data_IF_480471221306
#
_entry.id   IF_480471221306
#
_cell.length_a   1.000
_cell.length_b   1.000
_cell.length_c   1.000
_cell.angle_alpha   90.00
_cell.angle_beta   90.00
_cell.angle_gamma   90.00
#
_symmetry.space_group_name_H-M   'P 1'
#
loop_
_entity.id
_entity.type
_entity.pdbx_description
1 polymer ?
#
# COMPACT_ATOMS: atom_id res chain seq x y z
N UNK A 1 22.54 2.95 -26.28
CA UNK A 1 21.17 2.55 -27.20
C UNK A 1 21.32 0.87 -27.24
N UNK A 2 22.48 0.40 -27.14
CA UNK A 2 22.65 -0.73 -27.55
C UNK A 2 22.03 -1.97 -25.65
N UNK A 3 22.71 -0.90 -25.01
CA UNK A 3 22.33 -1.56 -23.98
C UNK A 3 20.48 -1.64 -23.33
N UNK A 4 20.05 -0.84 -23.87
CA UNK A 4 18.48 -0.55 -23.57
C UNK A 4 17.91 -1.94 -24.46
N UNK A 5 18.44 -2.10 -25.27
CA UNK A 5 17.61 -3.11 -26.43
C UNK A 5 18.13 -4.45 -25.60
N UNK A 6 19.53 -4.72 -25.47
CA UNK A 6 19.58 -6.12 -24.73
C UNK A 6 19.16 -5.97 -23.29
N UNK A 7 18.67 -5.42 -22.55
CA UNK A 7 18.15 -4.78 -21.28
C UNK A 7 18.89 -5.87 -20.38
N UNK A 8 20.10 -5.81 -20.35
CA UNK A 8 20.82 -6.73 -19.68
C UNK A 8 22.63 -5.98 -19.04
N UNK A 9 22.45 -5.17 -17.97
CA UNK A 9 23.79 -4.56 -18.18
C UNK A 9 24.97 -5.76 -18.25
N UNK A 10 24.86 -6.76 -17.53
CA UNK A 10 25.87 -7.99 -17.12
C UNK A 10 26.09 -8.22 -18.89
N UNK A 11 25.64 -8.84 -19.25
CA UNK A 11 25.96 -8.98 -20.95
C UNK A 11 26.24 -8.05 -21.19
N UNK A 12 26.30 -6.74 -21.96
CA UNK A 12 26.69 -5.96 -22.27
C UNK A 12 28.31 -5.79 -21.86
N UNK A 13 28.24 -5.18 -21.03
CA UNK A 13 29.78 -5.22 -20.19
C UNK A 13 30.63 -6.48 -20.48
N UNK A 14 29.81 -7.67 -20.09
CA UNK A 14 30.73 -8.76 -20.83
C UNK A 14 30.91 -8.68 -22.17
N UNK A 15 29.99 -8.47 -23.21
CA UNK A 15 30.61 -8.31 -24.28
C UNK A 15 31.31 -7.10 -24.72
N UNK A 16 31.85 -5.60 -24.29
CA UNK A 16 32.56 -4.89 -24.14
C UNK A 16 33.97 -5.39 -23.10
N UNK A 17 34.17 -6.35 -22.44
CA UNK A 17 35.39 -6.93 -22.33
C UNK A 17 35.61 -7.77 -23.08
N UNK A 18 34.98 -8.56 -23.50
CA UNK A 18 35.22 -9.66 -24.92
C UNK A 18 36.36 -8.83 -26.18
N UNK A 19 35.43 -7.98 -26.54
CA UNK A 19 35.72 -6.49 -27.86
C UNK A 19 37.33 -6.15 -26.65
N UNK A 20 37.49 -5.90 -25.45
CA UNK A 20 38.78 -4.71 -25.40
C UNK A 20 39.53 -6.31 -25.08
N UNK A 21 39.52 -7.08 -24.58
CA UNK A 21 40.38 -8.77 -24.12
C UNK A 21 40.79 -9.12 -26.11
N UNK A 22 40.42 -8.86 -26.67
CA UNK A 22 40.14 -8.91 -28.23
C UNK A 22 41.31 -8.25 -29.17
N UNK A 23 41.53 -6.51 -28.40
CA UNK A 23 42.07 -5.78 -28.87
C UNK A 23 41.54 -4.92 -29.85
N UNK A 24 39.97 -5.06 -29.99
CA UNK A 24 39.38 -4.43 -30.88
C UNK A 24 39.00 -3.07 -30.47
N UNK A 25 38.76 -3.01 -29.34
CA UNK A 25 38.36 -1.49 -28.07
C UNK A 25 39.86 -1.81 -27.24
N UNK A 26 40.31 -0.11 -27.29
CA UNK A 26 41.31 -0.28 -26.41
C UNK A 26 40.51 0.31 -25.25
N UNK A 27 41.10 0.85 -23.77
CA UNK A 27 40.40 0.92 -22.43
C UNK A 27 39.56 2.33 -22.55
N UNK A 28 40.65 3.21 -23.57
CA UNK A 28 40.29 4.56 -23.05
C UNK A 28 38.76 5.06 -23.99
N UNK A 29 38.62 4.18 -25.07
CA UNK A 29 37.30 4.11 -25.55
C UNK A 29 36.34 3.25 -24.93
N UNK A 30 36.72 2.21 -24.52
CA UNK A 30 35.65 1.20 -23.82
C UNK A 30 35.11 2.26 -22.65
N UNK A 31 35.75 2.97 -21.61
CA UNK A 31 35.52 3.51 -20.94
C UNK A 31 34.06 4.39 -21.03
N UNK A 32 34.24 5.27 -22.25
CA UNK A 32 33.20 5.87 -22.42
C UNK A 32 31.73 5.11 -23.31
N UNK A 33 31.84 4.23 -23.34
CA UNK A 33 30.91 3.11 -23.58
C UNK A 33 30.37 2.49 -22.52
N UNK A 34 30.91 2.32 -21.52
CA UNK A 34 30.75 1.71 -20.28
C UNK A 34 29.84 2.97 -19.86
N UNK A 35 30.00 4.34 -20.02
CA UNK A 35 29.42 4.95 -18.65
C UNK A 35 27.95 4.92 -20.08
N UNK A 36 27.45 5.47 -21.52
CA UNK A 36 26.77 4.77 -21.82
C UNK A 36 26.06 3.84 -21.66
N UNK A 37 26.80 2.54 -20.90
CA UNK A 37 26.10 1.69 -20.82
C UNK A 37 25.32 1.73 -19.13
N UNK A 38 25.96 1.95 -18.02
CA UNK A 38 24.90 2.87 -17.24
C UNK A 38 23.62 3.56 -17.15
N UNK A 39 23.45 4.10 -18.59
CA UNK A 39 22.40 5.06 -18.66
C UNK A 39 21.60 4.09 -19.11
N UNK A 40 21.82 3.34 -20.60
CA UNK A 40 20.80 2.39 -20.81
C UNK A 40 20.40 1.42 -20.30
N UNK A 41 21.13 0.75 -18.90
CA UNK A 41 20.52 -0.08 -17.97
C UNK A 41 19.21 0.59 -17.38
N UNK A 42 18.68 2.05 -17.23
CA UNK A 42 17.88 2.64 -16.51
C UNK A 42 16.55 2.48 -17.23
N UNK A 43 16.57 1.71 -18.48
CA UNK A 43 15.44 1.50 -19.18
C UNK A 43 14.66 0.33 -19.03
N UNK A 44 15.04 -0.94 -18.26
CA UNK A 44 14.82 -1.87 -17.39
C UNK A 44 13.29 -1.10 -16.33
N UNK A 45 13.87 -0.28 -15.66
CA UNK A 45 13.59 0.71 -14.49
C UNK A 45 12.17 1.77 -15.46
N UNK A 46 12.62 2.04 -16.40
CA UNK A 46 11.51 2.78 -17.24
C UNK A 46 10.48 2.17 -17.34
N UNK A 47 10.57 0.66 -18.26
CA UNK A 47 9.73 -0.57 -18.66
C UNK A 47 8.83 -0.63 -17.58
N UNK A 48 9.68 -1.32 -16.35
CA UNK A 48 8.98 -1.73 -15.30
C UNK A 48 7.71 -0.66 -14.56
N UNK A 49 7.61 0.95 -14.66
CA UNK A 49 7.81 1.55 -14.10
C UNK A 49 6.06 2.15 -15.18
N UNK A 50 6.20 1.59 -15.92
CA UNK A 50 4.56 1.98 -16.92
C UNK A 50 3.40 1.31 -16.53
N UNK A 51 2.95 1.79 -16.09
CA UNK A 51 1.14 1.47 -15.27
C UNK A 51 1.53 1.54 -13.69
N UNK A 52 2.93 1.54 -13.13
CA UNK A 52 2.99 2.07 -11.68
C UNK A 52 2.54 3.20 -11.21
N UNK A 53 2.35 3.28 -9.71
CA UNK A 53 2.24 4.36 -8.94
C UNK A 53 3.27 5.53 -9.47
N UNK A 54 2.78 6.96 -9.08
CA UNK A 54 3.26 7.82 -9.05
C UNK A 54 5.41 7.52 -8.54
N UNK A 55 4.98 7.59 -7.39
CA UNK A 55 6.07 7.22 -6.65
C UNK A 55 6.80 6.09 -7.26
N UNK A 56 6.77 5.15 -7.48
CA UNK A 56 7.82 4.30 -8.31
C UNK A 56 8.36 5.33 -9.63
N UNK A 57 7.15 5.81 -10.69
CA UNK A 57 7.78 6.56 -11.46
C UNK A 57 8.99 7.19 -10.95
N UNK A 58 8.79 8.15 -10.48
CA UNK A 58 9.44 8.94 -9.32
C UNK A 58 10.89 8.31 -9.14
N UNK A 59 10.81 7.06 -8.10
CA UNK A 59 11.91 6.18 -8.24
C UNK A 59 12.75 5.77 -9.36
N UNK A 60 12.22 5.58 -10.24
CA UNK A 60 12.98 5.88 -11.64
C UNK A 60 13.62 6.81 -12.02
N UNK A 61 12.93 7.73 -12.20
CA UNK A 61 13.74 8.84 -12.60
C UNK A 61 14.65 9.38 -11.60
N UNK A 62 14.74 8.98 -10.36
CA UNK A 62 15.89 9.39 -9.29
C UNK A 62 17.06 8.13 -9.93
N UNK A 63 16.46 7.13 -10.27
CA UNK A 63 17.72 6.35 -11.05
C UNK A 63 18.55 6.49 -12.36
N UNK A 64 17.38 6.87 -13.18
CA UNK A 64 17.81 8.03 -13.80
C UNK A 64 19.22 8.99 -13.94
N UNK A 65 18.21 9.95 -13.20
CA UNK A 65 18.88 11.10 -12.39
C UNK A 65 20.87 10.89 -12.07
N UNK A 66 20.84 9.70 -11.09
CA UNK A 66 21.52 9.16 -10.60
C UNK A 66 22.83 8.72 -11.83
N UNK A 67 22.21 8.21 -12.60
CA UNK A 67 23.38 7.16 -13.64
C UNK A 67 23.32 8.73 -14.74
N UNK A 68 22.32 9.63 -15.05
CA UNK A 68 23.08 10.70 -15.61
C UNK A 68 24.14 11.56 -15.10
N UNK A 69 24.07 11.88 -13.99
CA UNK A 69 24.96 12.53 -13.12
C UNK A 69 26.28 12.29 -13.65
N UNK A 70 26.22 10.61 -12.73
CA UNK A 70 27.66 10.16 -12.67
C UNK A 70 28.12 9.87 -13.78
N UNK A 71 27.58 9.52 -14.84
CA UNK A 71 28.27 9.87 -16.92
C UNK A 71 28.88 11.13 -16.61
N UNK A 72 28.47 11.86 -16.33
CA UNK A 72 28.70 13.22 -16.77
C UNK A 72 29.89 13.72 -16.34
N UNK A 73 29.97 13.73 -14.46
CA UNK A 73 31.10 13.51 -13.61
C UNK A 73 32.01 12.96 -14.37
N UNK A 74 32.00 11.61 -14.74
CA UNK A 74 33.33 10.92 -15.10
C UNK A 74 33.42 11.09 -16.25
N UNK A 75 33.13 11.35 -17.35
CA UNK A 75 32.68 11.79 -18.51
C UNK A 75 33.71 13.04 -18.88
N UNK A 76 33.56 13.85 -17.88
CA UNK A 76 34.31 15.22 -17.77
C UNK A 76 35.79 14.90 -17.15
N UNK A 77 35.89 14.22 -15.96
CA UNK A 77 37.05 13.57 -15.01
C UNK A 77 37.91 12.95 -16.44
N UNK A 78 37.33 11.91 -17.11
CA UNK A 78 38.45 11.29 -17.78
C UNK A 78 38.10 11.58 -18.99
N UNK A 79 38.13 12.98 -19.39
CA UNK A 79 38.69 13.63 -20.66
C UNK A 79 39.56 15.21 -20.27
N UNK A 80 39.58 15.61 -18.66
CA UNK A 80 40.45 16.46 -18.06
C UNK A 80 41.86 15.83 -18.00
N UNK A 81 41.57 14.61 -17.01
CA UNK A 81 42.19 13.64 -16.65
C UNK A 81 42.76 12.63 -17.50
N UNK A 82 44.07 12.18 -18.15
CA UNK A 82 44.22 11.19 -18.80
C UNK A 82 43.78 9.58 -17.84
N UNK A 83 43.39 9.55 -17.22
CA UNK A 83 42.65 8.60 -15.88
C UNK A 83 42.66 6.99 -16.54
N UNK A 84 42.23 7.23 -17.87
CA UNK A 84 42.20 5.65 -18.81
C UNK A 84 43.82 5.58 -18.88
N UNK A 85 44.73 6.13 -19.53
CA UNK A 85 45.91 5.78 -19.41
C UNK A 85 46.69 5.32 -18.75
N UNK A 86 46.32 5.94 -17.90
CA UNK A 86 46.99 5.68 -16.49
C UNK A 86 46.74 4.13 -16.51
N UNK A 87 45.28 3.80 -15.88
CA UNK A 87 44.69 2.74 -15.74
C UNK A 87 45.48 1.42 -16.59
N UNK A 88 45.41 1.76 -17.87
CA UNK A 88 46.23 0.47 -19.19
C UNK A 88 47.47 0.43 -19.13
N UNK A 89 48.25 1.52 -18.48
CA UNK A 89 49.55 1.21 -18.46
C UNK A 89 50.62 2.33 -19.01
N UNK A 90 49.60 2.67 -20.21
CA UNK A 90 49.95 3.33 -21.12
C UNK A 90 50.70 4.79 -21.22
N UNK A 91 50.38 4.86 -19.85
CA UNK A 91 51.24 6.65 -19.00
C UNK A 91 51.21 5.97 -17.85
N UNK A 92 52.60 6.30 -17.34
CA UNK A 92 53.45 6.14 -16.42
C UNK A 92 53.49 7.22 -15.32
N UNK A 93 52.55 7.23 -13.75
CA UNK A 93 52.82 8.22 -13.01
C UNK A 93 54.59 7.87 -12.22
N UNK A 94 55.50 9.34 -12.15
CA UNK A 94 56.33 9.47 -11.76
C UNK A 94 56.47 9.54 -10.17
N UNK A 95 57.95 8.86 -9.83
CA UNK A 95 57.85 8.75 -8.21
C UNK A 95 57.07 7.18 -7.46
N UNK A 96 57.61 6.99 -6.34
CA UNK A 96 56.76 5.68 -5.57
C UNK A 96 54.91 5.55 -5.95
N UNK A 97 54.59 6.75 -5.99
CA UNK A 97 52.53 6.67 -5.66
C UNK A 97 52.30 6.12 -7.15
N UNK A 98 53.36 6.32 -8.76
CA UNK A 98 52.92 5.84 -9.91
C UNK A 98 53.38 4.47 -9.76
N UNK A 99 54.55 3.79 -9.01
CA UNK A 99 54.82 2.01 -8.69
C UNK A 99 53.27 1.35 -7.81
N UNK A 100 53.02 2.43 -6.93
CA UNK A 100 52.42 1.73 -6.04
C UNK A 100 50.51 1.74 -7.14
N UNK A 101 50.26 2.57 -7.85
CA UNK A 101 48.97 2.84 -8.47
C UNK A 101 49.07 1.31 -9.59
N UNK A 102 50.20 1.53 -10.38
CA UNK A 102 50.64 0.62 -11.39
C UNK A 102 50.36 -0.41 -10.91
N UNK A 103 51.26 -1.49 -9.51
CA UNK A 103 51.24 -2.55 -8.79
C UNK A 103 48.97 -2.63 -8.79
N UNK A 104 48.79 -2.05 -8.19
CA UNK A 104 47.57 -2.10 -7.84
C UNK A 104 46.24 -2.12 -9.43
N UNK A 105 46.39 -2.27 -10.34
CA UNK A 105 45.90 -2.13 -11.67
C UNK A 105 45.70 -3.42 -11.92
N UNK A 106 44.79 -3.61 -12.76
CA UNK A 106 44.49 -5.21 -12.99
C UNK A 106 45.38 -5.47 -14.35
N UNK A 107 46.10 -6.74 -14.46
CA UNK A 107 47.04 -6.29 -16.26
C UNK A 107 45.59 -7.37 -17.33
N UNK A 108 44.88 -7.54 -17.13
CA UNK A 108 43.64 -7.48 -18.07
C UNK A 108 42.79 -6.72 -18.38
N UNK A 109 42.37 -6.10 -19.70
CA UNK A 109 41.86 -5.28 -20.15
C UNK A 109 40.27 -5.73 -19.46
N UNK A 110 40.12 -6.79 -19.11
CA UNK A 110 38.32 -7.01 -18.67
C UNK A 110 38.14 -6.76 -16.97
N UNK A 111 39.80 -6.68 -16.52
CA UNK A 111 39.66 -6.53 -14.99
C UNK A 111 39.72 -5.32 -14.86
N UNK A 112 40.34 -4.46 -15.99
CA UNK A 112 40.69 -2.86 -15.92
C UNK A 112 38.91 -2.38 -16.27
N UNK A 113 38.31 -3.06 -17.07
CA UNK A 113 37.05 -2.33 -17.43
C UNK A 113 36.02 -2.51 -16.19
N UNK A 114 36.33 -4.37 -15.54
CA UNK A 114 35.48 -4.31 -14.13
C UNK A 114 36.06 -3.12 -13.08
N UNK A 115 37.05 -2.81 -12.88
CA UNK A 115 37.42 -1.84 -11.80
C UNK A 115 37.33 -0.29 -12.32
N UNK A 116 36.49 0.21 -13.40
CA UNK A 116 36.08 1.47 -13.48
C UNK A 116 34.74 1.40 -13.54
N UNK A 117 34.54 0.49 -13.98
CA UNK A 117 32.86 -0.10 -13.62
C UNK A 117 32.32 0.25 -11.99
N UNK A 118 33.18 -0.44 -11.06
CA UNK A 118 33.12 -0.52 -9.87
C UNK A 118 33.34 0.76 -9.17
N UNK A 119 34.53 1.42 -9.81
CA UNK A 119 34.56 2.65 -9.31
C UNK A 119 33.66 3.57 -9.55
N UNK A 120 33.13 3.68 -10.46
CA UNK A 120 32.12 4.51 -11.16
C UNK A 120 30.69 4.36 -10.09
N UNK A 121 30.61 3.20 -9.84
CA UNK A 121 29.54 3.55 -8.90
C UNK A 121 29.49 3.67 -7.73
N UNK A 122 30.55 3.03 -7.19
CA UNK A 122 30.82 3.56 -5.35
C UNK A 122 31.09 5.14 -5.40
N UNK A 123 31.74 5.75 -6.37
CA UNK A 123 32.23 6.60 -6.00
C UNK A 123 31.00 7.99 -6.62
N UNK A 124 30.13 7.67 -7.23
CA UNK A 124 29.06 7.85 -7.91
C UNK A 124 28.07 8.23 -6.45
N UNK A 125 28.05 6.84 -5.64
CA UNK A 125 26.98 6.59 -4.49
C UNK A 125 27.48 7.60 -3.50
N UNK A 126 28.65 7.68 -3.45
CA UNK A 126 29.21 8.30 -2.28
C UNK A 126 29.18 10.20 -2.33
N UNK A 127 29.32 10.06 -3.69
CA UNK A 127 29.00 12.23 -4.12
C UNK A 127 27.19 12.22 -4.30
N UNK A 128 26.31 11.48 -4.45
CA UNK A 128 25.41 11.52 -4.56
C UNK A 128 24.09 11.00 -3.57
N UNK A 129 25.34 10.28 -2.56
CA UNK A 129 24.14 9.88 -1.19
C UNK A 129 23.98 10.80 -0.32
N UNK A 130 24.68 12.25 -0.37
CA UNK A 130 24.63 13.21 0.54
C UNK A 130 23.22 14.03 -0.14
N UNK A 131 23.14 13.69 -1.79
CA UNK A 131 22.25 14.95 -2.47
C UNK A 131 21.10 14.05 -2.58
N UNK A 132 20.67 13.38 -1.81
CA UNK A 132 19.61 11.99 -2.03
C UNK A 132 18.11 13.05 -2.33
N UNK A 133 18.22 13.73 -1.06
CA UNK A 133 16.94 14.67 -1.11
C UNK A 133 16.75 15.63 -2.06
N UNK A 134 18.14 16.23 -2.47
CA UNK A 134 17.70 16.97 -3.59
C UNK A 134 17.35 16.18 -4.87
N UNK A 135 17.80 14.98 -5.55
CA UNK A 135 17.43 14.46 -5.95
C UNK A 135 15.71 13.74 -6.14
N UNK A 136 15.20 13.32 -5.07
CA UNK A 136 13.81 13.18 -4.47
C UNK A 136 13.00 14.51 -5.10
N UNK A 137 13.89 15.78 -4.37
CA UNK A 137 12.56 17.21 -4.68
C UNK A 137 12.71 17.58 -6.26
N UNK A 138 13.86 17.12 -7.14
CA UNK A 138 14.12 17.38 -8.40
C UNK A 138 12.96 16.28 -9.30
N UNK A 139 13.13 15.05 -8.72
CA UNK A 139 12.03 13.92 -9.34
C UNK A 139 10.27 14.13 -9.02
N UNK A 140 10.04 14.84 -7.77
CA UNK A 140 8.55 15.43 -7.27
C UNK A 140 8.59 17.10 -8.13
N UNK A 141 9.42 17.74 -8.50
CA UNK A 141 9.27 18.72 -9.69
C UNK A 141 9.20 18.40 -10.98
N UNK A 142 10.01 17.32 -11.72
CA UNK A 142 9.79 16.88 -12.92
C UNK A 142 8.23 15.87 -13.18
N UNK A 143 7.71 15.32 -12.19
CA UNK A 143 6.57 14.58 -11.73
C UNK A 143 5.75 15.30 -10.70
N UNK A 144 5.10 16.43 -11.25
CA UNK A 144 4.37 16.45 -9.56
C UNK A 144 3.46 15.78 -9.54
N UNK A 145 2.61 15.50 -8.04
CA UNK A 145 1.41 14.87 -7.62
C UNK A 145 0.43 16.02 -8.46
N UNK A 146 -0.97 14.73 -8.93
CA UNK A 146 -2.26 15.15 -9.35
C UNK A 146 -2.91 15.07 -8.24
N UNK A 147 -4.23 16.22 -8.16
CA UNK A 147 -4.90 15.70 -7.20
C UNK A 147 -5.59 14.47 -7.11
N UNK A 148 -5.98 13.55 -8.56
CA UNK A 148 -6.31 12.51 -8.27
C UNK A 148 -5.08 11.29 -7.07
N UNK A 149 -4.02 11.55 -7.34
CA UNK A 149 -2.91 10.75 -6.72
C UNK A 149 -3.04 10.97 -5.24
N UNK A 150 -3.54 12.28 -5.19
CA UNK A 150 -3.50 12.35 -3.58
C UNK A 150 -5.11 11.89 -3.23
N UNK A 151 -6.01 11.68 -3.48
CA UNK A 151 -7.03 10.54 -3.41
C UNK A 151 -6.49 9.44 -2.95
N UNK A 152 -6.00 8.62 -4.17
CA UNK A 152 -5.18 7.25 -3.90
C UNK A 152 -4.06 7.27 -2.25
N UNK A 153 -3.68 8.14 -1.49
CA UNK A 153 -2.73 7.86 -0.37
C UNK A 153 -3.67 7.49 0.12
N UNK A 154 -3.35 6.94 1.18
CA UNK A 154 -3.79 6.43 2.50
C UNK A 154 -3.53 7.43 3.75
N UNK A 155 -4.31 8.46 4.32
CA UNK A 155 -4.23 9.44 5.23
C UNK A 155 -5.38 9.46 6.04
N UNK A 156 -5.17 10.08 7.29
CA UNK A 156 -6.04 10.26 8.33
C UNK A 156 -6.57 12.03 7.99
N UNK A 157 -7.90 12.07 7.68
CA UNK A 157 -8.55 13.29 7.34
C UNK A 157 -8.56 14.31 8.79
N UNK A 158 -9.35 14.07 9.72
CA UNK A 158 -9.87 14.63 10.74
C UNK A 158 -8.16 14.60 11.90
N UNK A 159 -7.42 13.75 12.31
CA UNK A 159 -6.60 13.59 13.00
C UNK A 159 -5.05 13.96 12.19
N UNK A 160 -4.90 15.23 13.76
CA UNK A 160 -3.29 15.55 13.08
C UNK A 160 -2.25 14.69 13.75
N UNK A 161 -1.27 14.74 13.48
CA UNK A 161 0.07 14.32 14.67
C UNK A 161 0.01 15.03 15.96
N UNK A 162 -0.27 14.15 16.77
CA UNK A 162 0.03 14.52 18.58
C UNK A 162 1.15 15.24 18.60
N UNK A 163 1.23 16.60 18.15
CA UNK A 163 2.74 16.83 19.07
C UNK A 163 2.67 16.74 20.74
N UNK A 164 3.24 16.36 21.12
CA UNK A 164 3.04 16.22 22.54
C UNK A 164 4.40 16.79 23.34
N UNK A 165 4.04 18.15 23.80
CA UNK A 165 4.79 18.89 24.03
C UNK A 165 4.89 18.85 25.47
N UNK A 166 6.12 18.28 25.87
CA UNK A 166 6.76 17.90 27.24
C UNK A 166 6.31 18.65 28.56
N UNK A 167 6.22 19.90 27.63
CA UNK A 167 5.96 21.55 28.64
C UNK A 167 4.59 21.52 29.28
N UNK A 168 3.55 21.04 28.41
CA UNK A 168 2.03 21.26 29.19
C UNK A 168 2.12 20.06 29.74
N UNK A 169 2.09 20.24 31.57
CA UNK A 169 1.93 19.48 32.73
C UNK A 169 0.03 19.09 32.35
N UNK A 170 -0.61 17.56 31.87
CA UNK A 170 -1.67 16.95 31.85
C UNK A 170 -2.65 17.70 31.31
N UNK A 171 -2.61 18.03 30.27
CA UNK A 171 -4.10 18.53 29.32
C UNK A 171 -4.66 17.41 29.00
N UNK A 172 -5.61 16.63 30.04
CA UNK A 172 -6.20 15.17 29.42
C UNK A 172 -7.13 15.45 28.10
N UNK A 173 -7.55 14.29 27.27
CA UNK A 173 -7.88 14.13 26.08
C UNK A 173 -8.72 15.23 25.89
N UNK A 174 -8.46 16.24 25.03
CA UNK A 174 -9.17 17.43 24.68
C UNK A 174 -10.96 17.53 23.89
N UNK A 175 -11.31 18.14 23.76
CA UNK A 175 -12.69 18.07 23.38
C UNK A 175 -12.82 17.71 21.55
N UNK A 176 -11.98 18.64 21.58
CA UNK A 176 -11.16 19.00 20.16
C UNK A 176 -10.90 17.28 19.20
N UNK A 177 -9.77 16.99 19.82
CA UNK A 177 -9.18 15.55 20.12
C UNK A 177 -10.43 14.56 19.96
N UNK A 178 -11.46 14.36 20.70
CA UNK A 178 -12.84 13.79 20.41
C UNK A 178 -13.51 13.97 19.53
N UNK A 179 -13.73 15.47 19.06
CA UNK A 179 -14.10 15.56 18.04
C UNK A 179 -14.03 15.30 16.73
N UNK A 180 -12.74 15.14 16.72
CA UNK A 180 -11.54 14.96 15.35
C UNK A 180 -11.47 13.40 15.14
N UNK A 181 -11.84 12.27 16.45
CA UNK A 181 -12.00 11.10 16.37
C UNK A 181 -12.99 10.76 16.05
N UNK A 182 -14.12 11.08 16.59
CA UNK A 182 -15.71 10.52 15.93
C UNK A 182 -15.71 10.96 14.41
N UNK A 183 -14.85 12.42 13.93
CA UNK A 183 -14.84 12.71 12.24
C UNK A 183 -14.63 11.46 11.67
N UNK A 184 -13.36 11.27 12.48
CA UNK A 184 -12.54 10.25 11.32
C UNK A 184 -13.01 8.85 11.60
N UNK A 185 -13.69 8.28 12.96
CA UNK A 185 -14.56 7.31 12.94
C UNK A 185 -15.53 6.84 11.95
N UNK A 186 -16.43 8.51 11.69
CA UNK A 186 -17.27 8.51 10.75
C UNK A 186 -17.61 8.20 9.27
N UNK A 187 -16.07 8.79 8.96
CA UNK A 187 -15.82 8.70 7.42
C UNK A 187 -15.20 6.78 7.49
N UNK A 188 -14.74 6.57 8.48
CA UNK A 188 -14.25 5.08 8.63
C UNK A 188 -15.37 4.56 8.51
N UNK A 189 -16.43 4.69 8.77
CA UNK A 189 -17.73 3.48 9.03
C UNK A 189 -18.40 4.04 7.67
N UNK A 190 -18.61 5.28 7.09
CA UNK A 190 -19.17 5.55 5.83
C UNK A 190 -18.66 4.90 4.60
N UNK A 191 -16.98 4.72 4.56
CA UNK A 191 -16.27 4.09 3.43
C UNK A 191 -16.51 2.14 4.05
N UNK A 192 -17.10 1.98 4.43
CA UNK A 192 -17.20 0.15 5.41
C UNK A 192 -18.26 0.02 4.80
N UNK A 193 -19.56 1.02 4.99
CA UNK A 193 -20.78 0.77 4.51
C UNK A 193 -20.63 0.47 2.63
N UNK A 194 -19.89 1.84 2.14
CA UNK A 194 -19.80 1.71 0.60
C UNK A 194 -19.14 0.37 0.21
N UNK A 195 -18.13 -0.23 1.27
CA UNK A 195 -17.83 -1.78 1.05
C UNK A 195 -18.73 -3.38 1.22
N UNK A 196 -19.32 -2.44 1.97
CA UNK A 196 -20.61 -3.85 1.93
C UNK A 196 -21.42 -3.69 0.89
N UNK A 197 -21.58 -2.66 0.70
CA UNK A 197 -22.72 -2.32 -0.55
C UNK A 197 -22.20 -3.03 -1.52
N UNK A 198 -21.56 -2.85 -2.08
CA UNK A 198 -20.18 -3.19 -3.53
C UNK A 198 -20.06 -4.38 -3.28
N UNK A 199 -19.38 -5.23 -2.09
CA UNK A 199 -19.49 -6.52 -1.92
C UNK A 199 -20.54 -7.50 -1.97
N UNK A 200 -21.80 -7.08 -1.94
CA UNK A 200 -22.90 -7.55 -2.08
C UNK A 200 -23.46 -7.93 -3.35
N UNK A 201 -23.40 -6.42 -3.91
CA UNK A 201 -23.38 -5.97 -5.63
C UNK A 201 -22.83 -6.64 -6.48
N UNK A 202 -21.64 -6.79 -5.95
CA UNK A 202 -20.48 -7.87 -6.67
C UNK A 202 -20.62 -9.29 -7.01
N UNK A 203 -21.68 -10.15 -5.55
CA UNK A 203 -21.98 -11.68 -5.62
C UNK A 203 -23.32 -11.49 -6.22
N UNK A 204 -24.24 -10.74 -6.08
CA UNK A 204 -25.25 -10.78 -6.88
C UNK A 204 -25.70 -10.78 -8.79
N UNK A 205 -24.44 -9.83 -8.89
CA UNK A 205 -24.29 -9.22 -10.15
C UNK A 205 -22.97 -9.84 -10.90
N UNK A 206 -22.06 -11.01 -10.23
CA UNK A 206 -21.01 -11.62 -10.34
C UNK A 206 -20.01 -10.75 -11.53
N UNK A 207 -20.20 -9.38 -10.94
CA UNK A 207 -19.20 -8.70 -11.35
C UNK A 207 -17.87 -8.17 -10.52
N UNK A 208 -16.48 -8.72 -11.43
CA UNK A 208 -15.58 -8.81 -10.91
C UNK A 208 -14.73 -7.46 -10.86
N UNK A 209 -15.12 -6.32 -11.39
CA UNK A 209 -14.64 -5.54 -11.88
C UNK A 209 -14.66 -4.13 -10.13
N UNK A 210 -15.71 -4.59 -9.22
CA UNK A 210 -16.20 -4.18 -7.87
C UNK A 210 -14.95 -4.53 -7.37
N UNK A 211 -14.58 -6.03 -7.42
CA UNK A 211 -13.27 -6.24 -6.57
C UNK A 211 -12.53 -5.10 -6.00
N UNK A 212 -12.24 -5.07 -7.20
CA UNK A 212 -10.70 -3.96 -6.87
C UNK A 212 -10.97 -3.00 -6.08
N UNK A 213 -12.27 -2.46 -6.19
CA UNK A 213 -12.65 -1.40 -5.06
C UNK A 213 -12.71 -1.96 -3.89
N UNK A 214 -13.44 -2.89 -3.79
CA UNK A 214 -13.26 -3.62 -2.51
C UNK A 214 -12.19 -3.74 -1.63
N UNK A 215 -11.14 -4.35 -2.32
CA UNK A 215 -9.65 -4.83 -1.58
C UNK A 215 -9.21 -3.35 -1.64
N UNK A 216 -8.90 -2.38 -2.63
CA UNK A 216 -8.29 -1.18 -2.17
C UNK A 216 -9.66 -0.03 -0.79
N UNK A 217 -10.09 -0.63 -0.58
CA UNK A 217 -11.04 -0.04 0.66
C UNK A 217 -10.95 -0.96 1.60
N UNK A 218 -10.73 -1.93 1.72
CA UNK A 218 -10.03 -2.65 2.94
C UNK A 218 -9.12 -1.98 3.35
N UNK A 219 -8.00 -2.42 2.36
CA UNK A 219 -6.42 -1.59 2.73
C UNK A 219 -6.55 -0.52 2.84
N UNK A 220 -7.33 0.98 2.82
CA UNK A 220 -7.60 1.97 3.60
C UNK A 220 -8.19 1.84 5.01
N UNK A 221 -9.20 0.48 5.06
CA UNK A 221 -9.94 0.60 6.42
C UNK A 221 -8.70 -0.17 7.38
N UNK A 222 -7.93 -0.64 7.16
CA UNK A 222 -6.95 -1.59 7.66
C UNK A 222 -5.97 -0.37 8.25
N UNK A 223 -5.62 0.56 6.96
CA UNK A 223 -4.53 1.80 7.12
C UNK A 223 -4.80 2.82 8.50
N UNK A 224 -6.40 3.23 8.26
CA UNK A 224 -6.93 3.81 9.16
C UNK A 224 -7.13 3.28 11.07
N UNK A 225 -7.40 1.90 11.09
CA UNK A 225 -7.84 1.24 11.99
C UNK A 225 -6.11 1.04 13.18
N UNK A 226 -4.78 0.45 11.68
CA UNK A 226 -4.11 0.89 12.49
C UNK A 226 -3.27 2.62 12.85
N UNK A 227 -3.58 3.52 12.13
CA UNK A 227 -3.33 4.65 12.60
C UNK A 227 -4.01 5.03 13.71
N UNK A 228 -5.09 4.65 13.98
CA UNK A 228 -6.25 5.34 15.19
C UNK A 228 -5.36 4.99 16.41
N UNK A 229 -5.32 3.27 16.42
CA UNK A 229 -4.79 2.57 17.11
C UNK A 229 -3.25 2.96 17.27
N UNK A 230 -2.57 3.53 16.93
CA UNK A 230 -1.26 4.21 17.19
C UNK A 230 -1.59 5.21 18.15
N UNK A 231 -2.81 6.36 17.74
CA UNK A 231 -3.31 7.46 18.41
C UNK A 231 -3.37 7.02 19.62
N UNK A 232 -4.62 6.77 19.66
CA UNK A 232 -5.10 6.13 20.92
C UNK A 232 -4.35 5.42 21.75
N UNK A 233 -3.06 4.31 21.91
CA UNK A 233 -1.77 4.17 22.38
C UNK A 233 -0.70 4.88 23.34
N UNK A 234 -0.84 6.35 22.00
CA UNK A 234 -0.05 7.31 22.56
C UNK A 234 -0.85 8.02 24.03
N UNK A 235 -1.97 8.16 23.52
CA UNK A 235 -2.80 9.03 24.57
C UNK A 235 -3.41 8.58 25.93
N UNK A 236 -3.62 6.96 25.48
CA UNK A 236 -4.19 6.20 26.85
C UNK A 236 -2.33 6.38 28.09
N UNK A 237 -1.28 6.35 27.59
CA UNK A 237 -0.05 6.65 28.52
C UNK A 237 0.20 7.52 28.48
N UNK A 238 -0.68 8.83 28.40
CA UNK A 238 -0.48 10.47 29.00
C UNK A 238 -1.66 10.49 29.82
N UNK A 239 -2.75 10.04 29.63
CA UNK A 239 -4.23 9.91 30.24
C UNK A 239 -4.51 9.79 31.92
N UNK A 240 -4.69 10.72 32.53
CA UNK A 240 -4.64 10.47 33.86
C UNK A 240 -6.27 10.50 34.43
N UNK A 241 -6.81 11.11 33.64
CA UNK A 241 -8.60 10.75 33.85
C UNK A 241 -9.45 9.56 33.33
N UNK A 242 -9.64 8.78 34.54
CA UNK A 242 -10.95 7.60 34.26
C UNK A 242 -11.53 7.56 32.89
N UNK A 243 -12.35 8.67 33.14
CA UNK A 243 -13.40 9.01 32.09
C UNK A 243 -12.95 8.95 30.88
N UNK A 244 -11.84 10.11 30.68
CA UNK A 244 -11.44 9.78 29.32
C UNK A 244 -10.41 9.39 28.56
N UNK A 245 -10.03 7.99 29.80
CA UNK A 245 -9.65 7.10 29.41
C UNK A 245 -10.09 5.89 28.63
N UNK A 246 -11.57 6.27 29.49
CA UNK A 246 -12.82 4.70 28.89
C UNK A 246 -13.01 5.50 27.56
N UNK A 247 -13.23 6.33 27.27
CA UNK A 247 -14.06 7.36 26.23
C UNK A 247 -12.56 6.74 24.90
N UNK A 248 -11.50 6.90 25.13
CA UNK A 248 -10.04 6.34 24.11
C UNK A 248 -10.43 5.01 24.18
N UNK A 249 -10.79 4.41 25.14
CA UNK A 249 -10.18 3.26 24.87
C UNK A 249 -11.59 2.43 23.91
N UNK A 250 -13.05 3.37 23.95
CA UNK A 250 -13.80 2.92 23.06
C UNK A 250 -13.57 3.02 21.90
N UNK A 251 -12.75 4.28 21.57
CA UNK A 251 -12.35 4.69 19.98
C UNK A 251 -11.98 3.46 18.87
N UNK A 252 -10.73 2.63 20.06
CA UNK A 252 -9.96 1.74 19.81
C UNK A 252 -11.03 0.68 19.50
N UNK A 253 -11.77 -0.02 20.22
CA UNK A 253 -12.90 -0.76 19.92
C UNK A 253 -13.67 -0.27 18.36
N UNK A 254 -14.30 0.45 18.54
CA UNK A 254 -14.92 1.14 17.53
C UNK A 254 -14.22 0.72 15.82
N UNK A 255 -12.93 1.26 16.14
CA UNK A 255 -12.60 1.44 14.56
C UNK A 255 -12.06 -0.18 14.40
N UNK A 256 -11.80 -0.95 15.47
CA UNK A 256 -11.34 -2.29 15.16
C UNK A 256 -12.66 -2.95 14.44
N UNK A 257 -13.75 -2.65 14.99
CA UNK A 257 -15.05 -3.93 14.72
C UNK A 257 -15.51 -3.07 13.19
N UNK A 258 -15.04 -1.71 13.06
CA UNK A 258 -14.92 -1.27 11.94
C UNK A 258 -13.95 -1.70 10.68
N UNK A 259 -13.01 -2.10 10.62
CA UNK A 259 -12.03 -2.52 10.35
C UNK A 259 -12.90 -3.96 9.82
N UNK A 260 -13.06 -4.85 11.24
CA UNK A 260 -14.19 -6.14 10.67
C UNK A 260 -15.07 -5.88 9.65
N UNK A 261 -16.10 -5.31 9.41
CA UNK A 261 -16.90 -4.73 8.64
C UNK A 261 -16.20 -5.15 7.74
N UNK A 262 -15.25 -4.34 7.10
CA UNK A 262 -14.47 -4.08 5.85
C UNK A 262 -13.81 -5.85 5.44
N UNK A 263 -13.14 -6.46 6.26
CA UNK A 263 -12.43 -7.58 6.38
C UNK A 263 -14.09 -8.77 5.67
N UNK A 264 -15.28 -8.47 6.58
CA UNK A 264 -15.98 -9.45 6.03
C UNK A 264 -16.71 -9.08 4.33
N UNK A 265 -16.61 -7.59 4.02
CA UNK A 265 -17.25 -7.63 3.42
C UNK A 265 -16.05 -7.94 1.72
N UNK A 266 -14.53 -7.87 1.95
CA UNK A 266 -13.99 -8.51 1.32
C UNK A 266 -14.24 -9.65 0.96
N UNK A 267 -14.38 -10.71 2.08
CA UNK A 267 -14.46 -12.22 1.62
C UNK A 267 -15.67 -12.69 1.40
N UNK A 268 -17.02 -11.46 1.30
CA UNK A 268 -17.88 -11.43 0.86
C UNK A 268 -17.58 -11.16 -1.31
N UNK A 269 -17.29 -10.16 -0.91
CA UNK A 269 -16.58 -9.87 -2.30
C UNK A 269 -15.71 -10.98 -3.09
N UNK A 270 -14.83 -11.62 -2.32
CA UNK A 270 -14.11 -12.63 -2.54
C UNK A 270 -14.79 -13.85 -2.99
N UNK A 271 -15.98 -14.26 -3.11
CA UNK A 271 -16.83 -15.25 -3.26
C UNK A 271 -17.40 -15.17 -4.65
N UNK A 272 -17.82 -13.56 -4.96
CA UNK A 272 -17.33 -13.35 -6.56
C UNK A 272 -16.64 -14.16 -7.73
N UNK A 273 -15.51 -14.15 -7.39
CA UNK A 273 -14.31 -15.24 -7.97
C UNK A 273 -14.70 -16.53 -7.91
N UNK A 274 -15.18 -16.84 -7.18
CA UNK A 274 -15.61 -18.52 -6.51
C UNK A 274 -16.40 -18.50 -7.35
N UNK A 275 -17.69 -18.69 -7.64
CA UNK A 275 -19.09 -18.47 -8.33
C UNK A 275 -18.61 -18.14 -10.07
N UNK A 276 -17.83 -16.94 -10.49
CA UNK A 276 -17.35 -17.07 -11.42
C UNK A 276 -16.49 -18.31 -12.07
N UNK A 277 -15.67 -18.48 -11.28
CA UNK A 277 -14.65 -19.77 -11.66
C UNK A 277 -14.74 -21.04 -12.18
N UNK A 278 -15.75 -21.77 -10.98
CA UNK A 278 -16.38 -22.76 -10.83
C UNK A 278 -17.84 -22.66 -11.78
N UNK A 279 -18.22 -21.15 -12.01
CA UNK A 279 -19.95 -21.52 -12.56
C UNK A 279 -20.37 -22.00 -11.75
N UNK A 280 -20.76 -21.59 -11.00
CA UNK A 280 -21.82 -21.73 -9.65
C UNK A 280 -23.14 -20.76 -9.62
N UNK A 281 -23.88 -21.08 -10.00
CA UNK A 281 -25.21 -20.48 -9.61
C UNK A 281 -26.23 -20.73 -8.06
N UNK A 282 -26.45 -19.71 -7.71
CA UNK A 282 -27.44 -18.96 -7.12
C UNK A 282 -28.64 -19.52 -7.59
N UNK A 283 -29.92 -20.02 -6.44
CA UNK A 283 -31.33 -20.06 -6.76
C UNK A 283 -31.61 -18.54 -6.91
N UNK A 284 -32.84 -18.45 -7.43
CA UNK A 284 -33.77 -17.26 -7.15
C UNK A 284 -33.80 -16.76 -5.90
N UNK A 285 -34.35 -17.58 -5.15
CA UNK A 285 -35.30 -17.41 -4.19
C UNK A 285 -33.70 -16.91 -2.78
N UNK A 286 -32.64 -17.50 -3.52
CA UNK A 286 -31.31 -17.09 -3.07
C UNK A 286 -30.78 -15.63 -2.90
N UNK A 287 -30.92 -15.71 -4.18
CA UNK A 287 -31.01 -14.18 -4.66
C UNK A 287 -31.75 -13.29 -3.71
N UNK A 288 -32.97 -13.59 -3.64
CA UNK A 288 -33.65 -12.29 -2.55
C UNK A 288 -32.99 -12.61 -1.34
N UNK A 289 -33.09 -13.26 -0.68
CA UNK A 289 -32.46 -13.38 0.56
C UNK A 289 -31.39 -13.29 0.69
N UNK A 290 -30.08 -12.90 -0.43
CA UNK A 290 -28.82 -12.16 -0.36
C UNK A 290 -29.10 -10.79 -0.77
N UNK A 291 -30.40 -10.39 -1.48
CA UNK A 291 -30.61 -8.71 -1.41
C UNK A 291 -31.29 -8.17 -0.13
N UNK A 292 -31.92 -9.06 0.86
CA UNK A 292 -32.27 -8.86 1.85
C UNK A 292 -31.43 -8.78 2.74
N UNK A 293 -29.87 -9.83 3.24
CA UNK A 293 -29.08 -9.45 3.82
C UNK A 293 -28.47 -8.52 3.54
N UNK A 294 -28.18 -7.52 2.56
CA UNK A 294 -27.43 -6.42 2.03
C UNK A 294 -27.98 -5.36 3.17
N UNK A 295 -29.74 -4.91 2.42
CA UNK A 295 -30.19 -4.21 2.78
C UNK A 295 -30.38 -3.92 4.75
N UNK A 296 -30.51 -5.07 5.53
CA UNK A 296 -30.49 -5.01 6.70
C UNK A 296 -29.51 -4.97 7.26
N UNK A 297 -28.36 -4.73 6.15
CA UNK A 297 -26.87 -4.35 7.44
C UNK A 297 -26.40 -3.15 6.77
N UNK A 298 -26.98 -2.79 5.59
CA UNK A 298 -26.79 -1.22 5.64
C UNK A 298 -28.00 -0.39 6.20
N UNK A 299 -29.20 -1.13 6.81
CA UNK A 299 -29.81 -0.82 7.69
C UNK A 299 -29.06 -0.09 8.64
N UNK A 300 -28.63 -0.96 9.61
CA UNK A 300 -27.47 -1.29 10.78
C UNK A 300 -26.94 -0.12 10.49
N UNK A 301 -25.93 0.25 9.76
CA UNK A 301 -24.79 0.84 9.49
C UNK A 301 -25.18 2.26 9.41
N UNK A 302 -26.30 2.75 8.66
CA UNK A 302 -26.83 3.70 8.49
C UNK A 302 -27.59 4.17 9.43
N UNK A 303 -28.52 3.27 11.19
CA UNK A 303 -28.56 4.31 11.87
C UNK A 303 -27.47 4.43 12.94
N UNK A 304 -25.85 3.50 12.69
CA UNK A 304 -24.96 4.09 13.62
C UNK A 304 -24.60 5.33 12.98
N UNK A 305 -24.35 5.61 11.81
CA UNK A 305 -24.67 7.08 11.26
C UNK A 305 -24.95 8.44 11.39
N UNK A 306 -26.58 7.62 11.61
CA UNK A 306 -27.27 8.81 12.07
C UNK A 306 -27.75 9.41 13.33
N UNK A 307 -27.05 8.46 14.59
CA UNK A 307 -26.94 8.64 15.57
C UNK A 307 -26.56 9.95 16.41
N UNK A 308 -27.99 11.31 16.13
CA UNK A 308 -27.52 12.04 17.29
C UNK A 308 -27.56 11.97 18.78
N UNK A 309 -26.43 12.52 19.53
CA UNK A 309 -26.73 12.98 20.60
C UNK A 309 -28.13 13.18 21.67
N UNK A 310 -28.52 12.25 22.31
CA UNK A 310 -29.61 12.63 23.45
C UNK A 310 -30.82 11.41 23.36
N UNK A 311 -30.94 10.71 21.83
CA UNK A 311 -31.70 9.50 22.27
C UNK A 311 -30.96 7.97 22.94
N UNK A 312 -31.80 7.83 24.11
CA UNK A 312 -31.12 6.46 24.18
C UNK A 312 -31.99 4.97 24.21
N UNK A 313 -33.00 5.33 23.29
CA UNK A 313 -33.88 4.18 22.38
C UNK A 313 -32.99 3.70 21.43
N UNK A 314 -32.17 4.31 20.82
CA UNK A 314 -31.04 3.76 19.58
C UNK A 314 -30.34 2.74 19.46
N UNK A 315 -30.08 2.51 21.03
CA UNK A 315 -29.46 1.02 21.32
C UNK A 315 -30.40 0.31 20.87
N UNK A 316 -31.50 0.01 21.67
CA UNK A 316 -32.56 -0.98 22.05
C UNK A 316 -32.88 -1.36 20.57
N UNK A 317 -32.95 -0.21 19.57
CA UNK A 317 -33.31 -0.69 17.75
C UNK A 317 -32.48 -1.40 17.13
N UNK A 318 -30.86 -0.98 17.40
CA UNK A 318 -29.91 -1.40 16.56
C UNK A 318 -29.85 -3.36 17.38
N UNK A 319 -30.07 -3.13 18.39
CA UNK A 319 -29.69 -4.58 19.20
C UNK A 319 -31.35 -5.75 18.50
N UNK A 320 -32.41 -4.87 18.23
CA UNK A 320 -33.40 -5.64 17.88
C UNK A 320 -33.31 -5.73 16.36
N UNK A 321 -32.34 -4.96 15.69
CA UNK A 321 -31.89 -5.08 14.17
C UNK A 321 -30.48 -6.55 13.67
N UNK A 322 -30.26 -6.51 14.88
CA UNK A 322 -29.08 -7.29 15.61
C UNK A 322 -30.00 -9.05 15.61
N UNK A 323 -30.77 -9.13 16.17
CA UNK A 323 -31.51 -10.15 16.84
C UNK A 323 -32.42 -10.50 15.33
N UNK A 324 -32.84 -9.84 14.41
CA UNK A 324 -33.37 -9.97 12.94
C UNK A 324 -32.23 -10.36 12.13
N UNK A 325 -30.59 -10.02 12.38
CA UNK A 325 -30.30 -10.35 11.74
C UNK A 325 -29.83 -12.06 11.73
N UNK A 326 -29.58 -12.53 13.03
CA UNK A 326 -29.51 -13.70 13.66
C UNK A 326 -30.92 -14.55 13.21
N UNK A 327 -32.04 -14.23 13.20
CA UNK A 327 -33.45 -15.21 12.91
C UNK A 327 -33.38 -15.24 11.64
N UNK A 328 -32.98 -13.99 10.86
CA UNK A 328 -32.47 -14.49 8.99
C UNK A 328 -31.67 -15.66 9.03
N UNK A 329 -30.15 -15.29 9.49
CA UNK A 329 -29.01 -16.02 9.07
C UNK A 329 -30.04 -17.89 9.34
N UNK A 330 -30.71 -17.86 10.69
CA UNK A 330 -30.96 -19.53 10.75
C UNK A 330 -31.69 -20.17 9.96
N UNK A 331 -32.88 -18.91 9.54
CA UNK A 331 -34.43 -19.40 8.76
C UNK A 331 -33.71 -19.24 7.60
N UNK A 332 -32.30 -18.76 6.88
CA UNK A 332 -31.91 -18.52 5.23
C UNK A 332 -31.15 -20.15 5.33
N UNK A 333 -30.40 -20.08 6.45
CA UNK A 333 -30.02 -21.91 6.67
C UNK A 333 -30.65 -22.86 6.55
N UNK A 334 -31.79 -22.69 7.14
CA UNK A 334 -32.76 -23.64 7.19
C UNK A 334 -33.15 -24.23 6.05
N UNK A 335 -33.56 -23.11 4.80
CA UNK A 335 -34.40 -23.08 3.56
C UNK A 335 -33.09 -23.31 2.67
N UNK A 336 -31.90 -22.92 2.98
CA UNK A 336 -30.96 -23.53 1.90
C UNK A 336 -30.33 -24.79 1.96
N UNK A 337 -30.73 -25.56 3.12
CA UNK A 337 -30.53 -26.99 3.35
C UNK A 337 -31.76 -27.86 3.07
N UNK A 338 -32.98 -27.30 2.75
CA UNK A 338 -33.90 -27.93 2.51
C UNK A 338 -33.60 -27.75 0.45
N UNK A 339 -33.27 -26.85 -0.30
CA UNK A 339 -33.37 -27.02 -1.39
C UNK A 339 -32.17 -27.47 -1.66
N UNK A 340 -30.93 -28.10 -0.93
CA UNK A 340 -30.10 -29.05 -1.02
C UNK A 340 -30.89 -30.16 -0.87
N UNK A 341 -31.63 -30.24 -0.06
CA UNK A 341 -31.79 -31.88 0.21
C UNK A 341 -32.96 -32.51 -1.42
N UNK A 342 -33.41 -31.57 -1.64
CA UNK A 342 -35.07 -31.63 -3.13
C UNK A 342 -33.47 -30.84 -4.11
N UNK A 343 -32.50 -31.12 -4.16
CA UNK A 343 -31.96 -30.94 -5.79
C UNK A 343 -31.62 -29.23 -6.36
N UNK A 344 -32.13 -28.69 -5.74
CA UNK A 344 -32.42 -27.68 -6.14
C UNK A 344 -31.01 -26.75 -6.37
N UNK A 345 -30.17 -26.97 -5.57
CA UNK A 345 -28.56 -26.09 -6.00
C UNK A 345 -27.13 -27.21 -5.55
N UNK A 346 -25.99 -26.98 -6.40
CA UNK A 346 -25.25 -27.80 -6.28
C UNK A 346 -24.21 -27.58 -4.72
N UNK A 347 -23.71 -28.72 -4.44
CA UNK A 347 -22.74 -29.18 -2.86
C UNK A 347 -21.93 -27.73 -2.95
N UNK A 348 -21.37 -27.41 -4.22
CA UNK A 348 -20.36 -25.88 -3.86
C UNK A 348 -21.19 -24.75 -3.62
N UNK A 349 -22.19 -24.64 -4.21
CA UNK A 349 -23.01 -23.48 -4.52
C UNK A 349 -23.57 -23.45 -2.82
N UNK A 350 -23.79 -24.81 -1.86
CA UNK A 350 -24.42 -24.78 -0.77
C UNK A 350 -23.18 -24.24 0.27
N UNK A 351 -21.77 -24.81 -0.04
CA UNK A 351 -20.92 -23.97 0.94
C UNK A 351 -20.76 -22.78 0.52
N UNK A 352 -20.19 -22.03 -0.18
CA UNK A 352 -20.04 -20.83 -0.41
C UNK A 352 -21.70 -19.69 0.28
N UNK A 353 -22.97 -20.40 -0.05
CA UNK A 353 -23.85 -19.93 0.69
C UNK A 353 -23.79 -19.69 2.21
N UNK A 354 -23.15 -20.67 2.41
CA UNK A 354 -23.04 -21.32 4.07
C UNK A 354 -22.09 -19.72 5.05
N UNK A 355 -20.99 -19.74 4.05
CA UNK A 355 -19.73 -18.98 4.18
C UNK A 355 -20.35 -17.38 3.98
N UNK A 356 -21.10 -17.24 2.92
CA UNK A 356 -21.93 -15.90 2.83
C UNK A 356 -23.00 -15.64 3.79
N UNK A 357 -23.63 -16.25 4.70
CA UNK A 357 -24.45 -16.16 5.74
C UNK A 357 -23.52 -15.89 6.93
N UNK A 358 -22.34 -16.83 7.30
CA UNK A 358 -21.61 -16.19 8.27
C UNK A 358 -21.07 -14.70 8.44
N UNK A 359 -20.17 -14.38 7.28
CA UNK A 359 -19.82 -13.27 6.97
C UNK A 359 -20.88 -12.39 7.40
N UNK A 360 -22.38 -12.18 6.58
CA UNK A 360 -23.95 -11.74 7.15
C UNK A 360 -23.86 -11.75 8.75
N UNK A 361 -23.99 -12.58 9.16
CA UNK A 361 -23.84 -12.67 10.88
C UNK A 361 -22.95 -11.78 11.50
N UNK A 362 -21.48 -12.22 11.03
CA UNK A 362 -20.63 -11.35 11.56
C UNK A 362 -20.83 -9.98 11.46
N UNK A 363 -21.23 -9.08 10.36
CA UNK A 363 -21.59 -7.49 9.87
C UNK A 363 -22.17 -7.67 11.23
N UNK A 364 -23.45 -8.14 11.39
CA UNK A 364 -24.46 -7.94 12.45
C UNK A 364 -24.17 -7.95 13.87
N UNK A 365 -22.96 -8.64 14.31
CA UNK A 365 -22.22 -8.60 15.55
C UNK A 365 -21.30 -7.64 15.46
N UNK A 366 -20.87 -7.21 14.83
CA UNK A 366 -19.60 -5.83 14.10
C UNK A 366 -20.43 -4.45 14.53
N UNK A 367 -21.90 -4.57 14.11
CA UNK A 367 -22.89 -3.50 14.28
C UNK A 367 -22.96 -3.03 15.36
N UNK A 368 -23.26 -4.14 16.34
CA UNK A 368 -24.19 -4.01 17.43
C UNK A 368 -23.05 -3.92 18.87
N UNK A 369 -21.97 -4.49 18.67
CA UNK A 369 -20.48 -4.02 19.22
C UNK A 369 -20.16 -2.64 19.07
N UNK A 370 -20.57 -2.00 17.71
CA UNK A 370 -19.93 -0.28 17.53
C UNK A 370 -20.66 0.35 18.38
N UNK A 371 -22.15 -0.15 18.47
CA UNK A 371 -23.18 0.67 19.17
C UNK A 371 -23.14 0.43 20.50
N UNK A 372 -22.87 -0.74 20.90
CA UNK A 372 -22.50 -0.33 22.53
C UNK A 372 -20.99 0.13 23.00
N UNK A 373 -20.51 0.45 22.61
CA UNK A 373 -19.08 1.53 22.63
C UNK A 373 -19.49 3.07 22.17
N UNK A 374 -20.58 2.80 20.97
CA UNK A 374 -20.66 4.65 21.25
C UNK A 374 -22.02 4.81 22.51
N UNK A 375 -22.46 4.16 22.95
CA UNK A 375 -23.27 4.45 24.04
C UNK A 375 -22.25 4.45 25.34
N UNK A 376 -21.41 3.83 25.26
CA UNK A 376 -20.23 4.43 26.41
C UNK A 376 -19.59 5.47 26.34
N UNK A 377 -19.27 5.68 25.04
CA UNK A 377 -18.36 7.00 24.75
C UNK A 377 -19.83 8.11 25.23
N UNK A 378 -21.10 7.95 24.94
CA UNK A 378 -21.74 9.21 25.41
C UNK A 378 -22.21 9.33 26.53
N UNK A 379 -22.21 8.28 27.50
CA UNK A 379 -22.09 8.32 28.80
C UNK A 379 -21.14 9.27 29.51
N UNK A 380 -19.77 8.91 29.19
CA UNK A 380 -18.76 9.72 29.62
C UNK A 380 -18.53 11.14 28.82
N UNK A 381 -19.05 11.56 27.80
CA UNK A 381 -18.89 12.92 27.63
C UNK A 381 -20.11 13.70 28.12
#
# INVERSE_FOLDING_TARGET
>A
GFTAVIQSSSASVGILQALANSGVIGLPSAVFVLFGQNIGTCITAVLASIGTSRNAKRATIIHLMFNIIGTCIFTILFLVFPIAYVIDGSLTLPGSLGQTIAGLMPASHAGQIALVHTSFNIITTIILLPLGNYLAKAAVKILPERPEDKADQLHLEYLTPIQISSKDGGLGVSAIYVDQMQHELRRMMEMAKDNVEASFRSVLNRDEEELEQVEKTEEYLDFLNKEISLHVSRLITYETNEKASAVVSSFFTISGNIERIGDHADNLAGYTRMLNKRNISFTGVAHDEISAMRDICLEGINDLLSLNAGNVEWLADVSALEQRIDDMTSDYRRNHLERMRDGECSDEACILYSELLTDFERIGDHILNIAQEMAKVQEHI
#
